data_IF_658278945646
#
_entry.id   IF_658278945646
#
_cell.length_a   1.000
_cell.length_b   1.000
_cell.length_c   1.000
_cell.angle_alpha   90.00
_cell.angle_beta   90.00
_cell.angle_gamma   90.00
#
_symmetry.space_group_name_H-M   'P 1'
#
loop_
_entity.id
_entity.type
_entity.pdbx_description
1 polymer ?
#
# COMPACT_ATOMS: atom_id res chain seq x y z
N UNK A 1 0.97 -2.55 -18.95
CA UNK A 1 1.23 -1.04 -18.01
C UNK A 1 1.01 -1.45 -16.82
N UNK A 2 1.71 -0.81 -15.72
CA UNK A 2 1.59 -0.70 -14.66
C UNK A 2 0.10 0.31 -14.34
N UNK A 3 -0.50 0.03 -12.75
CA UNK A 3 -1.61 0.59 -12.28
C UNK A 3 -1.43 1.20 -11.13
N UNK A 4 -0.56 2.61 -11.54
CA UNK A 4 0.50 3.36 -10.03
C UNK A 4 -0.52 3.58 -9.35
N UNK A 5 -0.80 2.96 -7.78
CA UNK A 5 -1.12 3.15 -6.71
C UNK A 5 -0.01 3.67 -5.28
N UNK A 6 -0.98 4.46 -4.72
CA UNK A 6 0.00 4.89 -3.52
C UNK A 6 -1.36 3.74 -1.78
N UNK A 7 -0.27 3.05 -1.14
CA UNK A 7 -0.81 2.75 -0.14
C UNK A 7 -0.46 3.14 0.99
N UNK A 8 -1.13 3.74 2.48
CA UNK A 8 -1.01 4.42 3.28
C UNK A 8 -1.47 4.34 4.58
N UNK A 9 -1.52 5.01 5.35
CA UNK A 9 -2.01 5.63 6.32
C UNK A 9 -2.26 7.04 6.67
N UNK A 10 -3.49 8.34 7.28
CA UNK A 10 -2.88 9.20 7.46
C UNK A 10 -2.35 9.83 8.73
N UNK A 11 -1.35 10.58 8.94
CA UNK A 11 -0.88 10.92 9.77
C UNK A 11 -1.77 11.38 11.08
N UNK A 12 -1.01 10.45 12.28
CA UNK A 12 -1.85 10.64 13.50
C UNK A 12 -1.63 11.70 14.11
N UNK A 13 -0.78 12.64 13.96
CA UNK A 13 -1.01 14.15 13.94
C UNK A 13 -1.65 15.37 13.31
N UNK A 14 -1.79 14.67 12.15
CA UNK A 14 -2.41 15.51 10.96
C UNK A 14 -3.49 14.95 10.07
N UNK A 15 -4.20 14.65 10.58
CA UNK A 15 -5.45 13.14 9.51
C UNK A 15 -5.60 14.03 7.95
N UNK A 16 -5.49 14.81 8.00
CA UNK A 16 -5.21 15.35 6.23
C UNK A 16 -4.17 14.92 5.89
N UNK A 17 -2.92 14.53 6.61
CA UNK A 17 -1.75 14.55 5.51
C UNK A 17 -1.97 12.73 5.47
N UNK A 18 -1.37 11.94 4.33
CA UNK A 18 -1.09 10.51 4.34
C UNK A 18 0.30 10.39 4.14
N UNK A 19 0.76 9.39 4.57
CA UNK A 19 1.93 9.02 4.71
C UNK A 19 1.88 7.18 3.95
N UNK A 20 2.71 7.35 2.61
CA UNK A 20 2.07 6.28 1.51
C UNK A 20 3.35 5.69 1.01
N UNK A 21 3.19 4.82 0.75
CA UNK A 21 4.21 4.34 -0.29
C UNK A 21 3.69 3.74 -1.69
N UNK A 22 4.58 3.97 -2.84
CA UNK A 22 3.96 3.86 -4.17
C UNK A 22 3.68 1.84 -4.41
N UNK A 23 3.25 1.28 -4.98
CA UNK A 23 2.35 0.18 -5.57
C UNK A 23 2.73 -0.05 -7.08
N UNK A 24 3.05 -0.55 -7.88
CA UNK A 24 3.74 -0.29 -9.12
C UNK A 24 2.63 -1.12 -9.81
N UNK A 25 2.40 -2.62 -9.58
CA UNK A 25 1.82 -3.57 -10.54
C UNK A 25 0.13 -3.39 -9.58
N UNK A 26 -1.04 -3.47 -9.93
CA UNK A 26 -2.58 -4.72 -9.48
C UNK A 26 -2.74 -3.62 -8.85
N UNK A 27 -2.70 -2.12 -8.83
CA UNK A 27 -3.48 -1.43 -7.59
C UNK A 27 -4.96 -0.99 -8.19
N UNK A 28 -5.31 -1.71 -8.79
CA UNK A 28 -7.22 -1.69 -8.92
C UNK A 28 -7.38 -2.23 -7.91
N UNK A 29 -8.95 -1.42 -7.42
CA UNK A 29 -9.23 -2.02 -6.10
C UNK A 29 -9.89 -3.48 -5.94
N UNK A 30 -10.09 -4.14 -6.57
CA UNK A 30 -10.85 -5.25 -7.41
C UNK A 30 -9.30 -5.99 -7.27
N UNK A 31 -8.40 -5.91 -6.83
CA UNK A 31 -7.09 -6.50 -6.71
C UNK A 31 -6.02 -6.42 -5.66
N UNK A 32 -5.77 -5.26 -5.19
CA UNK A 32 -5.21 -4.51 -3.96
C UNK A 32 -5.70 -4.87 -2.84
N UNK A 33 -7.04 -4.62 -2.37
CA UNK A 33 -7.85 -4.34 -1.30
C UNK A 33 -7.43 -6.02 -0.82
N UNK A 34 -7.66 -6.89 -1.60
CA UNK A 34 -7.78 -8.36 -1.50
C UNK A 34 -6.10 -8.87 -0.88
N UNK A 35 -5.42 -8.35 -1.67
CA UNK A 35 -3.84 -8.39 -1.31
C UNK A 35 -3.86 -7.72 0.07
N UNK A 36 -4.31 -6.69 0.65
CA UNK A 36 -4.37 -6.15 2.02
C UNK A 36 -5.10 -6.87 2.94
N UNK A 37 -5.99 -7.71 2.06
CA UNK A 37 -6.92 -8.06 3.81
C UNK A 37 -6.06 -9.18 3.64
N UNK A 38 -5.91 -9.97 2.91
CA UNK A 38 -4.75 -11.45 2.36
C UNK A 38 -3.37 -10.86 3.84
N UNK A 39 -3.10 -10.04 3.23
CA UNK A 39 -1.56 -9.87 4.46
C UNK A 39 -1.76 -9.63 5.84
N UNK A 40 -2.95 -8.66 6.15
CA UNK A 40 -3.65 -8.05 7.43
C UNK A 40 -3.74 -9.83 7.87
N UNK A 41 -4.82 -10.41 7.58
CA UNK A 41 -5.45 -11.82 8.04
C UNK A 41 -4.38 -12.70 8.06
N UNK A 42 -3.44 -12.68 7.74
CA UNK A 42 -2.13 -14.30 7.75
C UNK A 42 -0.52 -13.68 8.10
N UNK A 43 0.14 -12.61 8.02
CA UNK A 43 1.14 -12.01 8.41
C UNK A 43 0.99 -11.08 9.34
N UNK A 44 0.17 -10.11 9.71
CA UNK A 44 -0.01 -9.25 10.41
C UNK A 44 -1.01 -9.82 11.59
N UNK A 45 -1.64 -10.98 11.00
CA UNK A 45 -2.26 -11.23 12.46
C UNK A 45 -3.48 -10.27 12.49
N UNK A 46 -4.44 -9.69 12.23
CA UNK A 46 -5.21 -8.68 12.32
C UNK A 46 -4.53 -7.12 13.18
N UNK A 47 -3.52 -7.40 12.97
CA UNK A 47 -3.06 -5.89 13.68
C UNK A 47 -2.95 -5.13 12.64
N UNK A 48 -3.67 -3.90 12.39
CA UNK A 48 -3.58 -2.48 11.29
C UNK A 48 -2.38 -1.79 11.36
N UNK A 49 -1.96 -1.84 12.69
CA UNK A 49 -0.75 -1.07 12.66
C UNK A 49 0.63 -1.61 12.21
N UNK A 50 0.53 -2.96 12.65
CA UNK A 50 1.72 -3.84 11.83
C UNK A 50 1.52 -4.42 10.41
N UNK A 51 0.18 -3.76 9.70
CA UNK A 51 -0.09 -4.00 8.41
C UNK A 51 0.56 -2.55 7.63
N UNK A 52 0.04 -1.54 8.38
CA UNK A 52 0.80 0.07 7.97
C UNK A 52 1.94 0.42 7.68
N UNK A 53 3.05 -0.51 9.16
CA UNK A 53 4.50 -0.50 9.36
C UNK A 53 4.81 -1.53 7.71
N UNK A 54 4.36 -2.50 7.72
CA UNK A 54 4.74 -3.54 6.61
C UNK A 54 4.48 -2.83 5.17
N UNK A 55 3.61 -2.33 4.59
CA UNK A 55 3.21 -1.66 3.99
C UNK A 55 4.09 -0.53 3.68
N UNK A 56 4.19 0.48 5.09
CA UNK A 56 5.28 1.61 4.62
C UNK A 56 6.46 1.50 4.05
N UNK A 57 7.17 0.28 4.82
CA UNK A 57 8.79 -0.21 5.04
C UNK A 57 9.09 0.10 3.54
N UNK A 58 9.07 -0.53 2.78
CA UNK A 58 9.58 -0.19 0.81
C UNK A 58 7.98 0.29 -0.24
N UNK A 59 9.09 0.69 -1.06
CA UNK A 59 8.29 0.58 -2.66
C UNK A 59 7.86 -1.07 -2.95
N UNK A 60 6.81 -1.15 -3.64
CA UNK A 60 6.67 -2.16 -4.29
C UNK A 60 6.20 -1.90 -5.58
N UNK A 61 7.11 -3.02 -6.08
CA UNK A 61 6.25 -3.59 -7.47
C UNK A 61 4.89 -4.30 -7.11
N UNK A 62 4.52 -5.02 -6.24
CA UNK A 62 3.47 -5.71 -5.94
C UNK A 62 2.99 -5.86 -4.72
N UNK A 63 2.04 -6.27 -4.00
CA UNK A 63 1.47 -6.65 -2.90
C UNK A 63 0.98 -8.17 -3.33
N UNK A 64 1.47 -8.88 -2.33
CA UNK A 64 1.14 -10.56 -2.15
C UNK A 64 1.62 -10.86 -0.95
N UNK A 65 0.26 -11.60 -0.48
CA UNK A 65 0.10 -12.47 1.08
C UNK A 65 0.81 -13.86 0.72
N UNK A 66 1.23 -14.27 -0.58
CA UNK A 66 1.24 -15.60 -1.10
C UNK A 66 3.18 -15.43 -1.61
N UNK A 67 3.61 -14.03 -1.69
CA UNK A 67 5.24 -13.95 -1.49
C UNK A 67 5.90 -14.33 -0.67
N UNK A 68 6.92 -15.43 -0.89
CA UNK A 68 7.84 -16.13 0.03
C UNK A 68 9.08 -15.37 0.04
N UNK A 69 10.30 -16.11 0.70
CA UNK A 69 11.75 -15.63 0.93
C UNK A 69 12.54 -16.55 -0.37
N UNK A 70 11.56 -17.93 -1.12
CA UNK A 70 11.92 -18.06 -2.51
C UNK A 70 11.36 -17.85 -3.63
N UNK A 71 10.35 -16.40 -3.73
CA UNK A 71 9.89 -16.21 -4.64
C UNK A 71 10.94 -15.50 -5.39
N UNK A 72 10.99 -16.07 -7.01
CA UNK A 72 12.14 -15.76 -7.39
C UNK A 72 12.24 -14.16 -8.15
N UNK A 73 12.74 -13.38 -7.74
CA UNK A 73 12.99 -11.70 -8.74
C UNK A 73 13.07 -11.47 -9.84
N UNK A 74 12.01 -11.12 -10.70
CA UNK A 74 12.53 -11.29 -11.83
C UNK A 74 12.94 -9.89 -12.99
N UNK A 75 12.89 -8.77 -11.86
CA UNK A 75 13.99 -7.98 -12.20
C UNK A 75 15.16 -7.94 -11.34
N UNK A 76 16.45 -7.14 -11.57
CA UNK A 76 17.46 -6.85 -10.14
C UNK A 76 16.77 -5.66 -9.54
N UNK A 77 17.36 -5.67 -8.31
CA UNK A 77 17.03 -4.56 -7.42
C UNK A 77 15.60 -5.16 -6.51
N UNK A 78 14.85 -6.31 -6.73
CA UNK A 78 13.81 -6.68 -6.33
C UNK A 78 14.00 -7.85 -5.18
N UNK A 79 13.65 -7.18 -4.20
CA UNK A 79 13.55 -8.47 -3.07
C UNK A 79 12.38 -8.91 -2.72
N UNK A 80 11.97 -10.15 -2.50
CA UNK A 80 10.70 -10.77 -1.46
C UNK A 80 10.75 -10.15 0.03
N UNK A 81 9.70 -9.73 0.30
CA UNK A 81 9.14 -9.94 1.87
C UNK A 81 8.11 -10.47 1.50
N UNK A 82 8.51 -11.52 2.61
CA UNK A 82 7.57 -12.51 3.12
C UNK A 82 6.30 -12.22 3.27
N UNK A 83 5.30 -12.84 2.90
CA UNK A 83 3.76 -12.52 3.37
C UNK A 83 3.28 -11.20 3.23
N UNK A 84 3.88 -10.30 2.31
CA UNK A 84 3.75 -8.82 2.36
C UNK A 84 3.64 -8.15 0.66
N UNK A 85 4.59 -8.65 0.22
CA UNK A 85 5.23 -8.29 -1.50
C UNK A 85 6.49 -8.16 -2.08
N UNK A 86 6.71 -7.70 -3.15
CA UNK A 86 7.94 -7.55 -4.00
C UNK A 86 8.12 -6.34 -4.18
N UNK A 87 9.31 -6.03 -3.32
CA UNK A 87 10.01 -4.53 -3.56
C UNK A 87 10.30 -3.73 -4.71
N UNK A 88 10.32 -2.69 -4.94
CA UNK A 88 10.17 -1.76 -6.41
C UNK A 88 11.87 -1.54 -5.73
N UNK A 89 12.93 -2.30 -6.29
CA UNK A 89 14.25 -1.53 -6.60
C UNK A 89 14.55 -1.58 -4.93
N UNK A 90 15.43 -2.26 -3.99
CA UNK A 90 15.39 -2.08 -2.69
C UNK A 90 16.72 -1.56 -2.28
N UNK A 91 17.63 -0.99 -3.42
CA UNK A 91 18.81 -0.06 -3.02
C UNK A 91 19.06 0.22 -2.27
N UNK A 92 17.88 1.46 -2.73
CA UNK A 92 18.09 2.66 -1.88
C UNK A 92 16.33 3.08 -1.47
N UNK A 93 16.10 2.73 -0.38
CA UNK A 93 14.76 3.34 0.40
C UNK A 93 14.38 4.82 -0.21
N UNK A 94 13.37 4.79 -0.91
CA UNK A 94 13.01 6.44 -1.46
C UNK A 94 12.25 6.53 0.53
N UNK A 95 12.10 8.15 0.19
CA UNK A 95 11.45 8.84 1.68
C UNK A 95 10.39 8.36 1.09
N UNK A 96 9.65 8.49 2.58
CA UNK A 96 7.33 8.09 2.05
C UNK A 96 7.31 9.59 1.38
N UNK A 97 6.42 8.87 0.31
CA UNK A 97 5.64 9.92 0.02
C UNK A 97 4.57 10.36 0.82
N UNK A 98 4.64 11.89 0.96
CA UNK A 98 3.70 12.43 2.15
C UNK A 98 3.29 13.53 1.48
N UNK A 99 1.78 13.77 1.47
CA UNK A 99 1.20 14.49 0.73
C UNK A 99 -0.30 14.74 1.20
N UNK A 100 -1.11 16.18 1.47
CA UNK A 100 -2.63 16.30 1.58
C UNK A 100 -3.27 15.37 0.85
N UNK A 101 -4.37 14.61 1.36
CA UNK A 101 -5.23 14.08 0.02
C UNK A 101 -5.85 14.95 -0.60
N UNK A 102 -5.91 16.50 -0.84
CA UNK A 102 -6.87 17.85 -1.40
C UNK A 102 -5.70 18.05 -2.43
N UNK A 103 -4.54 17.18 -2.66
CA UNK A 103 -3.21 17.61 -3.59
C UNK A 103 -3.06 16.02 -4.04
N UNK A 104 -4.18 15.45 -3.75
CA UNK A 104 -3.87 13.46 -4.58
C UNK A 104 -3.02 13.60 -6.21
N UNK A 105 -4.34 14.78 -6.60
CA UNK A 105 -4.05 14.89 -8.05
C UNK A 105 -2.84 15.12 -8.44
N UNK A 106 -1.39 15.86 -7.87
CA UNK A 106 -0.08 15.83 -7.87
C UNK A 106 0.42 14.97 -7.91
N UNK A 107 -0.05 13.65 -7.89
CA UNK A 107 0.81 12.01 -7.71
C UNK A 107 0.89 11.67 -8.98
N UNK A 108 0.00 11.74 -10.05
CA UNK A 108 -0.72 11.20 -10.79
C UNK A 108 -0.87 9.78 -10.77
N UNK A 109 -1.86 9.06 -9.76
CA UNK A 109 -1.77 8.06 -9.10
C UNK A 109 -3.23 7.70 -9.80
N UNK A 110 -3.20 6.36 -9.97
CA UNK A 110 -4.83 5.66 -10.40
C UNK A 110 -5.63 5.88 -9.11
N UNK A 111 -4.96 5.11 -8.05
CA UNK A 111 -5.68 5.09 -6.83
C UNK A 111 -4.79 4.91 -5.74
N UNK A 112 -5.54 5.70 -4.72
CA UNK A 112 -4.75 6.17 -3.01
C UNK A 112 -5.98 5.15 -2.33
N UNK A 113 -4.86 4.53 -1.13
CA UNK A 113 -5.32 3.44 -0.37
C UNK A 113 -4.98 4.10 1.21
N UNK A 114 -6.19 4.53 1.88
CA UNK A 114 -5.61 5.20 3.09
C UNK A 114 -6.16 4.00 4.28
N UNK A 115 -5.25 3.38 4.73
CA UNK A 115 -5.65 2.37 6.09
C UNK A 115 -6.17 3.25 7.35
N UNK A 116 -6.86 3.11 7.92
CA UNK A 116 -7.45 3.00 9.27
C UNK A 116 -7.53 2.12 10.53
N UNK A 117 -6.26 2.51 11.30
CA UNK A 117 -6.30 1.75 12.44
C UNK A 117 -7.09 1.67 13.60
N UNK A 118 -8.09 2.14 13.44
CA UNK A 118 -9.06 2.84 14.88
C UNK A 118 -10.38 1.65 14.15
N UNK A 119 -10.63 1.48 13.13
CA UNK A 119 -11.34 0.91 12.61
C UNK A 119 -11.55 -0.78 11.35
N UNK A 120 -9.60 -0.95 11.53
CA UNK A 120 -9.58 -2.16 10.34
C UNK A 120 -10.00 -1.98 8.54
N UNK A 121 -10.49 -0.20 8.66
CA UNK A 121 -10.66 0.07 7.81
C UNK A 121 -9.26 -0.06 6.34
N UNK A 122 -9.70 0.60 5.05
CA UNK A 122 -9.24 1.40 4.10
C UNK A 122 -10.39 1.68 2.99
N UNK A 123 -9.91 3.06 3.12
CA UNK A 123 -10.93 4.23 2.13
C UNK A 123 -9.76 4.14 1.03
N UNK A 124 -11.08 3.75 -0.16
CA UNK A 124 -10.05 3.96 -1.50
C UNK A 124 -10.42 5.12 -2.04
N UNK A 125 -9.89 5.99 -3.01
CA UNK A 125 -9.78 6.59 -3.49
C UNK A 125 -9.20 6.91 -4.38
N UNK A 126 -9.97 7.86 -5.59
CA UNK A 126 -9.93 8.16 -7.18
C UNK A 126 -8.05 9.02 -6.99
N UNK A 127 -7.47 9.12 -8.22
CA UNK A 127 -6.38 9.96 -8.24
C UNK A 127 -6.27 11.47 -8.26
N UNK A 128 -7.85 11.69 -8.03
CA UNK A 128 -8.15 13.06 -7.58
C UNK A 128 -7.93 13.20 -5.86
N UNK A 129 -7.85 12.33 -5.50
CA UNK A 129 -8.45 11.99 -4.42
C UNK A 129 -9.45 11.66 -3.41
N UNK A 130 -10.50 12.01 -4.05
CA UNK A 130 -11.94 11.52 -3.95
C UNK A 130 -12.13 10.23 -3.71
N UNK A 131 -12.93 10.23 -1.99
CA UNK A 131 -13.19 8.74 -1.95
C UNK A 131 -14.41 8.09 -2.25
N UNK A 132 -13.79 6.66 -3.13
CA UNK A 132 -15.32 5.72 -3.60
C UNK A 132 -15.40 4.74 -3.10
N UNK A 133 -14.73 4.13 -1.99
CA UNK A 133 -15.62 3.48 -1.00
C UNK A 133 -14.42 3.16 0.01
N UNK A 134 -15.33 2.82 1.44
CA UNK A 134 -14.78 2.41 2.66
C UNK A 134 -14.74 0.35 2.77
N UNK A 135 -13.73 -0.03 2.94
CA UNK A 135 -14.05 -1.63 3.03
C UNK A 135 -13.36 -2.00 4.56
N UNK A 136 -13.65 -2.85 4.89
CA UNK A 136 -12.87 -3.90 6.21
C UNK A 136 -12.52 -4.56 6.08
N UNK A 137 -11.50 -5.05 6.60
CA UNK A 137 -10.33 -6.20 6.41
C UNK A 137 -10.93 -7.85 6.87
N UNK A 138 -11.34 -7.05 7.88
CA UNK A 138 -12.02 -8.41 8.63
C UNK A 138 -13.75 -8.36 8.66
#
# INVERSE_FOLDING_TARGET
MGTPCYVGAADPARPTIVRARYVHFDGYPSSLFPQLRGIWATTTRRDTSALIDAVLAHDWDYLGPDVTADTRPVFSGQRPIAGVGMTLDDTTPEPLTVFPLTRAVDLVASWIYVINPADDTVTVHNGDGEPVGVHNFG
#
